data_IF_123444963568
#
_entry.id   IF_123444963568
#
_cell.length_a   1.000
_cell.length_b   1.000
_cell.length_c   1.000
_cell.angle_alpha   90.00
_cell.angle_beta   90.00
_cell.angle_gamma   90.00
#
_symmetry.space_group_name_H-M   'P 1'
#
loop_
_entity.id
_entity.type
_entity.pdbx_description
1 polymer ?
#
# COMPACT_ATOMS: atom_id res chain seq x y z
N UNK A 1 -1.44 -7.71 -22.35
CA UNK A 1 -1.08 -7.40 -21.31
C UNK A 1 -1.44 -6.38 -20.38
N UNK A 2 -1.73 -5.37 -20.99
CA UNK A 2 -2.16 -3.83 -19.61
C UNK A 2 -3.58 -4.51 -18.91
N UNK A 3 -4.56 -4.83 -19.55
CA UNK A 3 -5.81 -5.78 -18.75
C UNK A 3 -5.24 -6.86 -17.52
N UNK A 4 -4.48 -7.36 -18.46
CA UNK A 4 -4.42 -8.90 -17.20
C UNK A 4 -3.49 -8.04 -15.85
N UNK A 5 -2.46 -7.18 -15.89
CA UNK A 5 -2.01 -6.41 -15.06
C UNK A 5 -2.64 -5.50 -14.44
N UNK A 6 -3.43 -5.08 -15.07
CA UNK A 6 -4.74 -4.15 -14.19
C UNK A 6 -5.77 -4.65 -12.96
N UNK A 7 -6.40 -6.32 -13.79
CA UNK A 7 -6.91 -7.49 -12.93
C UNK A 7 -5.83 -7.77 -11.65
N UNK A 8 -4.42 -8.27 -12.03
CA UNK A 8 -3.80 -8.29 -10.75
C UNK A 8 -3.46 -7.37 -9.88
N UNK A 9 -3.36 -6.04 -10.15
CA UNK A 9 -3.40 -5.03 -9.43
C UNK A 9 -4.85 -4.85 -8.59
N UNK A 10 -5.74 -5.08 -9.44
CA UNK A 10 -7.03 -4.68 -8.49
C UNK A 10 -6.74 -5.55 -7.52
N UNK A 11 -6.79 -7.35 -8.08
CA UNK A 11 -6.79 -7.96 -6.94
C UNK A 11 -6.27 -7.96 -5.58
N UNK A 12 -4.96 -7.86 -5.94
CA UNK A 12 -3.95 -7.79 -5.09
C UNK A 12 -4.22 -6.77 -3.86
N UNK A 13 -4.61 -5.33 -4.74
CA UNK A 13 -5.76 -4.34 -3.39
C UNK A 13 -6.38 -4.47 -2.98
N UNK A 14 -7.63 -5.54 -3.65
CA UNK A 14 -8.92 -5.35 -2.90
C UNK A 14 -8.20 -6.67 -1.87
N UNK A 15 -7.74 -7.53 -1.97
CA UNK A 15 -6.95 -8.21 -1.02
C UNK A 15 -6.16 -7.89 0.39
N UNK A 16 -5.16 -6.37 -0.30
CA UNK A 16 -4.12 -5.72 0.51
C UNK A 16 -5.06 -4.71 1.46
N UNK A 17 -6.93 -4.00 0.81
CA UNK A 17 -7.65 -3.26 1.41
C UNK A 17 -8.11 -4.15 2.82
N UNK A 18 -8.55 -5.45 2.17
CA UNK A 18 -9.64 -6.23 3.10
C UNK A 18 -8.64 -6.56 4.49
N UNK A 19 -7.57 -7.21 3.88
CA UNK A 19 -6.46 -7.63 5.11
C UNK A 19 -6.34 -6.35 5.83
N UNK A 20 -6.10 -4.87 5.73
CA UNK A 20 -5.74 -3.58 6.55
C UNK A 20 -7.31 -3.18 7.28
N UNK A 21 -8.39 -3.70 6.82
CA UNK A 21 -9.81 -3.23 7.15
C UNK A 21 -9.84 -4.17 8.33
N UNK A 22 -9.59 -5.88 8.23
CA UNK A 22 -9.61 -6.30 9.57
C UNK A 22 -8.65 -6.66 10.06
N UNK A 23 -7.33 -6.42 10.10
CA UNK A 23 -6.42 -5.44 11.24
C UNK A 23 -6.77 -4.23 11.81
N UNK A 24 -7.87 -3.57 11.79
CA UNK A 24 -7.77 -1.96 11.60
C UNK A 24 -9.60 -2.54 12.33
N UNK A 25 -10.40 -2.79 12.11
CA UNK A 25 -11.82 -3.41 12.66
C UNK A 25 -12.56 -2.36 12.00
N UNK A 26 -12.01 -1.80 10.65
CA UNK A 26 -13.12 -0.83 10.03
C UNK A 26 -12.33 0.83 10.79
N UNK A 27 -11.23 0.78 11.39
CA UNK A 27 -10.88 2.57 11.85
C UNK A 27 -10.43 3.38 10.83
N UNK A 28 -9.97 2.05 9.80
CA UNK A 28 -9.63 3.02 8.51
C UNK A 28 -10.98 3.92 7.83
N UNK A 29 -12.24 3.44 7.62
CA UNK A 29 -13.27 4.45 7.58
C UNK A 29 -13.80 5.58 8.09
N UNK A 30 -12.66 5.83 9.49
CA UNK A 30 -13.09 6.74 10.39
C UNK A 30 -12.10 7.70 10.31
N UNK A 31 -10.40 6.95 9.53
CA UNK A 31 -9.29 7.83 9.39
C UNK A 31 -9.24 9.38 8.63
N UNK A 32 -8.79 9.96 8.92
CA UNK A 32 -8.83 11.77 7.67
C UNK A 32 -8.17 11.08 6.71
N UNK A 33 -8.20 11.39 5.31
CA UNK A 33 -7.55 10.73 4.29
C UNK A 33 -5.85 10.70 4.02
N UNK A 34 -5.30 11.81 4.58
CA UNK A 34 -3.86 11.46 5.21
C UNK A 34 -3.34 10.05 6.28
N UNK A 35 -4.29 9.97 7.23
CA UNK A 35 -3.66 9.22 7.68
C UNK A 35 -4.13 7.78 6.96
N UNK A 36 -5.38 7.39 6.43
CA UNK A 36 -5.80 6.14 5.93
C UNK A 36 -4.83 6.24 4.76
N UNK A 37 -4.24 6.83 3.60
CA UNK A 37 -3.44 6.83 2.91
C UNK A 37 -2.20 6.25 3.14
N UNK A 38 -1.60 6.87 4.16
CA UNK A 38 -0.25 6.36 4.78
C UNK A 38 -0.73 5.23 5.18
N UNK A 39 -1.17 4.56 5.55
CA UNK A 39 -1.63 3.39 6.34
C UNK A 39 -1.59 2.72 5.38
N UNK A 40 -2.52 2.36 4.35
CA UNK A 40 -2.58 1.84 3.32
C UNK A 40 -1.02 1.71 2.49
N UNK A 41 -0.47 2.68 1.89
CA UNK A 41 0.77 2.88 1.74
C UNK A 41 1.59 2.24 2.29
N UNK A 42 1.91 1.88 3.82
CA UNK A 42 3.18 1.38 4.49
C UNK A 42 2.37 -0.09 4.37
N UNK A 43 1.19 -0.48 4.70
CA UNK A 43 1.29 -1.97 4.18
C UNK A 43 1.37 -2.27 2.64
N UNK A 44 0.92 -1.95 1.83
CA UNK A 44 1.50 -1.70 0.33
C UNK A 44 2.82 -2.31 0.58
N UNK A 45 3.74 -1.11 1.07
CA UNK A 45 5.18 -1.28 1.15
C UNK A 45 5.42 -2.01 1.57
N UNK A 46 4.95 -2.81 2.87
CA UNK A 46 5.72 -3.90 3.58
C UNK A 46 4.75 -5.22 2.68
N UNK A 47 3.83 -4.99 2.27
CA UNK A 47 3.46 -6.61 1.36
C UNK A 47 4.27 -6.76 0.29
N UNK A 48 5.15 -5.69 -0.23
CA UNK A 48 5.98 -5.85 -1.56
C UNK A 48 7.18 -5.87 -0.64
N UNK A 49 7.48 -5.31 0.38
CA UNK A 49 8.88 -5.64 0.22
C UNK A 49 9.37 -6.70 1.35
N UNK A 50 8.32 -7.13 2.11
CA UNK A 50 8.43 -7.77 3.67
C UNK A 50 9.12 -9.64 3.14
N UNK A 51 8.11 -10.06 2.10
CA UNK A 51 8.62 -11.15 1.27
C UNK A 51 10.00 -11.21 0.75
N UNK A 52 10.32 -9.89 -0.12
CA UNK A 52 11.92 -10.05 -0.63
C UNK A 52 12.64 -9.86 0.21
N UNK A 53 12.82 -9.33 1.35
CA UNK A 53 13.36 -9.17 2.73
C UNK A 53 14.00 -10.51 3.33
N UNK A 54 12.87 -11.18 3.39
CA UNK A 54 12.49 -12.40 4.31
C UNK A 54 12.96 -13.39 3.31
N UNK A 55 13.31 -13.48 2.11
CA UNK A 55 14.01 -14.45 0.77
C UNK A 55 15.40 -13.76 0.80
N UNK A 56 15.95 -12.89 1.53
CA UNK A 56 17.18 -11.78 1.30
C UNK A 56 17.37 -11.85 -0.51
N UNK A 57 16.45 -11.44 -1.20
CA UNK A 57 15.92 -10.58 -2.17
C UNK A 57 16.61 -9.25 -2.53
N UNK A 58 16.25 -8.45 -1.37
CA UNK A 58 16.74 -7.00 -0.87
C UNK A 58 16.97 -6.61 0.37
N UNK A 59 17.48 -5.84 1.03
CA UNK A 59 17.91 -5.14 1.98
C UNK A 59 17.56 -3.73 2.19
N UNK A 60 16.89 -3.05 3.06
CA UNK A 60 16.18 -1.89 2.91
C UNK A 60 17.58 -0.88 4.01
N UNK A 61 18.13 -1.46 4.12
CA UNK A 61 19.39 -0.69 5.25
C UNK A 61 20.28 -0.80 4.37
N UNK A 62 20.56 -1.27 3.44
CA UNK A 62 21.53 -0.83 2.75
C UNK A 62 21.48 0.32 1.18
N UNK A 63 20.05 0.53 1.39
CA UNK A 63 19.55 1.66 0.16
C UNK A 63 19.88 2.70 0.26
N UNK A 64 20.46 3.16 -1.20
CA UNK A 64 20.40 4.49 -1.06
C UNK A 64 19.14 5.65 -1.01
N UNK A 65 19.40 6.70 -0.75
CA UNK A 65 18.17 7.69 -0.82
C UNK A 65 17.39 7.73 -1.66
N UNK A 66 17.78 7.74 -3.34
CA UNK A 66 16.92 7.46 -4.41
C UNK A 66 15.96 6.49 -4.29
N UNK A 67 16.81 5.13 -3.99
CA UNK A 67 15.78 3.91 -3.47
C UNK A 67 15.03 4.04 -2.80
N UNK A 68 15.31 4.53 -1.64
CA UNK A 68 13.94 4.96 -0.83
C UNK A 68 12.80 5.52 -1.52
N UNK A 69 13.49 6.71 -1.99
CA UNK A 69 12.33 8.05 -2.54
C UNK A 69 11.19 6.96 -3.75
N UNK A 70 12.22 6.15 -4.49
CA UNK A 70 11.71 5.73 -5.67
C UNK A 70 10.87 4.59 -5.44
N UNK A 71 10.91 3.86 -4.13
CA UNK A 71 9.78 2.91 -3.35
C UNK A 71 8.84 3.56 -2.60
N UNK A 72 9.41 4.59 -1.67
CA UNK A 72 7.87 5.20 -0.58
C UNK A 72 7.29 6.26 -1.68
N UNK A 73 7.78 6.86 -2.76
CA UNK A 73 6.79 7.87 -3.49
C UNK A 73 6.04 7.26 -3.92
N UNK A 74 5.59 6.04 -4.70
CA UNK A 74 4.65 5.59 -5.41
C UNK A 74 3.85 4.82 -4.37
N UNK A 75 3.82 4.11 -3.61
CA UNK A 75 3.52 3.79 -2.32
C UNK A 75 2.68 4.44 -1.43
N UNK A 76 3.03 5.80 -1.61
CA UNK A 76 2.33 6.42 -0.41
C UNK A 76 1.12 7.33 -1.24
N UNK A 77 1.76 7.80 -2.76
CA UNK A 77 0.82 8.39 -3.44
C UNK A 77 -0.30 7.46 -3.93
N UNK A 78 -0.25 5.66 -3.88
CA UNK A 78 -1.28 4.72 -4.43
C UNK A 78 -2.14 5.09 -3.20
N UNK A 79 -1.48 4.97 -1.80
CA UNK A 79 -2.42 5.11 -0.53
C UNK A 79 -3.42 5.48 -0.41
N UNK A 80 -3.02 7.41 -0.79
CA UNK A 80 -3.68 8.25 -0.68
C UNK A 80 -4.83 8.28 -1.79
N UNK A 81 -4.47 7.52 -3.18
CA UNK A 81 -5.23 7.44 -3.73
C UNK A 81 -6.67 6.25 -3.55
N UNK A 82 -6.37 5.44 -2.88
CA UNK A 82 -7.19 4.61 -1.97
C UNK A 82 -7.67 4.71 -1.16
N UNK A 83 -7.54 5.61 -0.35
CA UNK A 83 -8.12 6.49 0.79
C UNK A 83 -8.95 7.29 0.34
N UNK A 84 -8.54 8.06 -0.84
CA UNK A 84 -9.78 8.72 -1.44
C UNK A 84 -11.00 8.01 -1.62
N UNK A 85 -10.63 7.11 -2.51
CA UNK A 85 -11.55 6.63 -3.30
C UNK A 85 -12.70 5.34 -2.61
N UNK A 86 -12.57 5.25 -1.27
CA UNK A 86 -12.63 4.39 -0.10
C UNK A 86 -13.69 5.52 0.59
N UNK A 87 -13.24 6.88 0.51
CA UNK A 87 -14.13 8.64 1.59
C UNK A 87 -15.80 8.33 0.84
N UNK A 88 -16.44 8.01 2.30
CA UNK A 88 -17.59 7.84 1.84
C UNK A 88 -18.27 9.20 1.74
N UNK A 89 -18.96 10.17 0.75
CA UNK A 89 -19.43 11.02 0.97
C UNK A 89 -20.72 10.86 2.11
N UNK A 90 -20.30 11.88 2.91
CA UNK A 90 -21.62 12.21 4.17
C UNK A 90 -22.87 12.54 3.87
#
# INVERSE_FOLDING_TARGET
>A
MGALLGTITGVTMGVAWAVVDDLTDGVLERLPVPAGGVLVGAVALLGANGPMVALGVTDPRGWALADWVSDLLPHLAYGLVVAVAYQRPG
#
